data_IF_193295342405
#
_entry.id   IF_193295342405
#
_cell.length_a   1.000
_cell.length_b   1.000
_cell.length_c   1.000
_cell.angle_alpha   90.00
_cell.angle_beta   90.00
_cell.angle_gamma   90.00
#
_symmetry.space_group_name_H-M   'P 1'
#
loop_
_entity.id
_entity.type
_entity.pdbx_description
1 polymer ?
#
# COMPACT_ATOMS: atom_id res chain seq x y z
N UNK A 1 -19.04 -8.59 -8.54
CA UNK A 1 -18.10 -8.78 -7.68
C UNK A 1 -16.65 -7.53 -7.36
N UNK A 2 -16.68 -7.58 -6.35
CA UNK A 2 -15.09 -6.69 -5.76
C UNK A 2 -13.90 -6.92 -6.20
N UNK A 3 -13.05 -6.42 -6.47
CA UNK A 3 -11.86 -6.21 -6.77
C UNK A 3 -10.86 -5.94 -6.28
N UNK A 4 -9.66 -6.28 -6.03
CA UNK A 4 -8.74 -5.37 -5.11
C UNK A 4 -7.29 -5.78 -5.71
N UNK A 5 -6.33 -5.25 -5.47
CA UNK A 5 -5.02 -5.18 -6.16
C UNK A 5 -3.98 -4.29 -5.05
N UNK A 6 -2.74 -5.67 -4.60
CA UNK A 6 -2.35 -4.83 -3.85
C UNK A 6 -0.49 -5.24 -4.75
N UNK A 7 0.26 -4.52 -4.05
CA UNK A 7 1.62 -4.00 -4.80
C UNK A 7 2.57 -3.20 -3.99
N UNK A 8 3.29 -4.05 -3.97
CA UNK A 8 4.82 -4.15 -2.79
C UNK A 8 5.85 -3.42 -3.71
N UNK A 9 6.39 -2.38 -2.97
CA UNK A 9 7.30 -1.52 -3.13
C UNK A 9 8.71 -1.71 -2.40
N UNK A 10 9.51 -2.79 -3.23
CA UNK A 10 10.68 -3.35 -2.71
C UNK A 10 11.93 -3.50 -3.75
N UNK A 11 12.68 -2.75 -4.14
CA UNK A 11 13.84 -3.48 -4.77
C UNK A 11 14.38 -4.53 -4.70
N UNK A 12 14.86 -5.11 -3.41
CA UNK A 12 15.02 -6.07 -3.16
C UNK A 12 14.35 -7.30 -3.08
N UNK A 13 13.13 -7.11 -2.85
CA UNK A 13 12.36 -8.09 -3.08
C UNK A 13 11.79 -8.43 -4.45
N UNK A 14 11.86 -7.02 -5.39
CA UNK A 14 11.81 -7.78 -7.06
C UNK A 14 13.08 -7.98 -7.45
N UNK A 15 13.98 -8.03 -6.93
CA UNK A 15 15.58 -8.79 -7.54
C UNK A 15 15.34 -9.50 -7.09
N UNK A 16 14.83 -10.17 -6.06
CA UNK A 16 14.82 -11.58 -5.53
C UNK A 16 15.97 -11.88 -4.16
N UNK A 17 16.43 -10.52 -4.01
CA UNK A 17 17.51 -10.84 -2.93
C UNK A 17 16.94 -10.81 -1.28
N UNK A 18 15.38 -10.67 -1.13
CA UNK A 18 14.95 -10.59 -0.22
C UNK A 18 13.53 -11.38 -0.31
N UNK A 19 12.53 -12.30 0.22
CA UNK A 19 11.48 -12.42 0.32
C UNK A 19 10.48 -11.59 0.50
N UNK A 20 9.48 -11.09 -0.03
CA UNK A 20 8.20 -10.40 0.32
C UNK A 20 7.22 -11.32 1.34
N UNK A 21 6.97 -10.90 2.18
CA UNK A 21 6.18 -11.25 3.24
C UNK A 21 4.65 -11.03 3.20
N UNK A 22 4.83 -9.50 3.15
CA UNK A 22 3.59 -8.37 3.50
C UNK A 22 2.48 -8.48 2.42
N UNK A 23 3.03 -9.09 1.25
CA UNK A 23 2.26 -8.68 0.21
C UNK A 23 1.11 -9.52 -0.19
N UNK A 24 1.37 -10.78 0.25
CA UNK A 24 0.91 -12.42 0.60
C UNK A 24 -0.30 -12.08 1.86
N UNK A 25 0.16 -11.87 2.97
CA UNK A 25 -0.80 -11.43 4.01
C UNK A 25 -1.58 -9.96 3.78
N UNK A 26 -1.63 -9.10 2.37
CA UNK A 26 -2.62 -8.05 2.57
C UNK A 26 -3.36 -8.72 1.69
N UNK A 27 -3.26 -9.81 0.25
CA UNK A 27 -3.47 -10.23 -0.70
C UNK A 27 -4.76 -11.35 0.63
N UNK A 28 -4.31 -12.14 1.50
CA UNK A 28 -4.79 -13.02 2.15
C UNK A 28 -6.24 -11.86 3.04
N UNK A 29 -5.96 -11.10 3.04
CA UNK A 29 -6.57 -9.96 4.07
C UNK A 29 -8.03 -9.96 3.62
N UNK A 30 -7.77 -9.23 2.09
CA UNK A 30 -8.85 -9.05 1.02
C UNK A 30 -9.61 -10.38 0.98
N UNK A 31 -8.68 -11.35 0.15
CA UNK A 31 -9.69 -12.45 0.60
C UNK A 31 -10.48 -12.96 1.20
N UNK A 32 -9.75 -12.80 1.83
CA UNK A 32 -11.23 -13.22 3.50
C UNK A 32 -12.33 -12.25 3.76
N UNK A 33 -12.26 -10.92 3.14
CA UNK A 33 -13.44 -9.69 3.01
C UNK A 33 -14.28 -9.88 1.93
N UNK A 34 -13.46 -11.48 0.98
CA UNK A 34 -14.67 -11.63 -0.09
C UNK A 34 -14.34 -10.47 -1.12
N UNK A 35 -13.18 -9.92 -1.42
CA UNK A 35 -12.93 -9.51 -2.55
C UNK A 35 -11.39 -9.79 -3.52
N UNK A 36 -12.31 -10.35 -4.83
CA UNK A 36 -11.88 -10.91 -5.62
C UNK A 36 -9.96 -10.31 -6.05
N UNK A 37 -9.09 -10.99 -5.54
CA UNK A 37 -7.73 -10.55 -5.68
C UNK A 37 -6.86 -11.19 -6.26
N UNK A 38 -6.26 -10.78 -7.20
CA UNK A 38 -4.38 -11.48 -7.64
C UNK A 38 -3.42 -11.06 -6.82
N UNK A 39 -2.48 -12.46 -7.13
CA UNK A 39 -1.10 -12.68 -6.43
C UNK A 39 -0.81 -10.90 -6.16
N UNK A 40 0.02 -10.39 -5.24
CA UNK A 40 0.46 -9.03 -4.87
C UNK A 40 1.42 -8.64 -6.43
N UNK A 41 1.68 -7.70 -7.00
CA UNK A 41 2.25 -7.43 -7.75
C UNK A 41 4.16 -6.56 -6.79
N UNK A 42 5.28 -7.31 -7.02
CA UNK A 42 6.53 -6.58 -6.46
C UNK A 42 7.47 -5.76 -6.94
N UNK A 43 7.24 -4.21 -7.31
CA UNK A 43 8.00 -3.77 -7.95
C UNK A 43 8.70 -2.63 -6.95
N UNK A 44 10.11 -2.62 -8.35
CA UNK A 44 11.22 -1.88 -7.57
C UNK A 44 10.71 -0.54 -7.32
N UNK A 45 11.19 0.08 -6.28
CA UNK A 45 11.06 1.49 -6.07
C UNK A 45 10.44 2.58 -6.95
N UNK A 46 11.51 2.95 -7.79
CA UNK A 46 11.91 3.10 -9.09
C UNK A 46 10.53 3.29 -9.80
N UNK A 47 9.63 1.56 -9.56
CA UNK A 47 8.65 1.72 -10.83
C UNK A 47 6.76 1.71 -9.78
N UNK A 48 6.93 2.27 -9.16
CA UNK A 48 5.90 2.38 -8.23
C UNK A 48 5.23 3.42 -8.77
N UNK A 49 5.38 4.17 -9.34
CA UNK A 49 4.21 5.29 -9.98
C UNK A 49 3.78 4.24 -11.08
N UNK A 50 4.74 4.11 -11.80
CA UNK A 50 3.80 2.90 -13.27
C UNK A 50 2.95 2.04 -12.91
N UNK A 51 3.24 1.21 -11.44
CA UNK A 51 2.49 0.42 -10.89
C UNK A 51 0.70 0.35 -10.53
N UNK A 52 0.91 1.79 -9.64
CA UNK A 52 0.00 2.47 -9.23
C UNK A 52 -0.93 2.81 -10.83
N UNK A 53 -0.70 3.62 -11.27
CA UNK A 53 -1.10 4.13 -12.61
C UNK A 53 -2.14 3.13 -13.09
N UNK A 54 -1.28 1.70 -13.43
CA UNK A 54 -1.77 0.90 -14.42
C UNK A 54 -3.02 0.20 -13.20
N UNK A 55 -2.39 0.01 -12.14
CA UNK A 55 -3.68 -0.70 -11.32
C UNK A 55 -4.80 0.28 -11.07
N UNK A 56 -4.69 1.44 -10.80
CA UNK A 56 -6.11 2.12 -10.85
C UNK A 56 -6.54 2.34 -11.94
N UNK A 57 -6.02 1.76 -13.65
CA UNK A 57 -6.52 2.39 -14.62
C UNK A 57 -8.12 1.22 -14.91
N UNK A 58 -8.17 -0.32 -13.79
CA UNK A 58 -8.81 -0.83 -14.24
C UNK A 58 -10.12 -0.58 -13.22
N UNK A 59 -9.92 0.53 -12.36
CA UNK A 59 -10.77 0.80 -11.65
C UNK A 59 -11.27 0.40 -10.36
N UNK A 60 -9.89 -0.74 -9.61
CA UNK A 60 -10.60 -1.86 -8.59
C UNK A 60 -11.35 -1.09 -7.62
N UNK A 61 -11.94 -2.12 -6.65
CA UNK A 61 -12.58 -1.49 -5.42
C UNK A 61 -11.72 -1.09 -4.07
N UNK A 62 -10.53 -1.69 -4.02
CA UNK A 62 -9.65 -1.29 -3.11
C UNK A 62 -8.20 -1.61 -3.93
N UNK A 63 -7.40 -0.72 -3.67
CA UNK A 63 -5.76 -0.41 -3.72
C UNK A 63 -5.19 -0.86 -2.49
N UNK A 64 -4.25 -1.74 -2.49
CA UNK A 64 -3.20 -1.61 -0.66
C UNK A 64 -2.03 -1.53 -1.35
N UNK A 65 -1.00 -0.81 -1.33
CA UNK A 65 0.17 -0.52 -1.19
C UNK A 65 1.39 -1.69 0.37
N UNK A 66 2.24 -1.41 0.36
CA UNK A 66 3.17 -2.08 1.10
C UNK A 66 4.62 -1.51 0.52
N UNK A 67 5.21 -0.94 1.77
CA UNK A 67 6.53 -0.07 1.43
C UNK A 67 7.18 1.26 0.82
N UNK A 68 7.36 1.85 0.69
CA UNK A 68 8.12 3.40 0.35
C UNK A 68 6.95 4.21 0.92
N UNK A 69 6.73 4.22 2.23
CA UNK A 69 5.91 4.85 3.40
C UNK A 69 6.86 6.08 3.96
N UNK A 70 8.53 5.49 4.02
CA UNK A 70 9.40 6.20 4.57
C UNK A 70 10.16 7.60 4.24
N UNK A 71 10.95 7.88 4.67
CA UNK A 71 11.88 9.69 4.56
C UNK A 71 13.01 9.65 3.72
N UNK A 72 13.21 8.82 3.25
CA UNK A 72 14.35 8.52 2.36
C UNK A 72 14.41 8.84 0.79
N UNK A 73 14.84 9.17 -0.18
CA UNK A 73 14.76 9.52 -1.27
C UNK A 73 14.33 8.65 -2.33
N UNK A 74 14.21 7.18 -1.67
CA UNK A 74 13.67 5.93 -2.33
C UNK A 74 12.21 5.73 -2.16
N UNK A 75 11.65 6.41 -1.04
CA UNK A 75 10.19 5.86 -1.01
C UNK A 75 9.30 7.10 -1.91
N UNK A 76 8.69 6.49 -2.56
CA UNK A 76 7.91 7.28 -3.56
C UNK A 76 6.79 6.94 -3.73
N UNK A 77 6.47 5.86 -2.58
CA UNK A 77 4.94 5.94 -2.75
C UNK A 77 3.57 6.04 -2.63
N UNK A 78 3.92 6.74 -1.35
CA UNK A 78 3.19 8.42 -1.13
C UNK A 78 2.47 8.78 -2.46
N UNK A 79 3.20 9.71 -2.99
CA UNK A 79 3.39 10.90 -3.80
C UNK A 79 3.29 9.80 -5.08
N UNK A 80 3.14 8.74 -5.15
CA UNK A 80 2.54 7.63 -6.21
C UNK A 80 1.13 7.71 -6.02
N UNK A 81 0.87 7.39 -5.07
CA UNK A 81 -0.68 7.15 -4.56
C UNK A 81 -1.12 8.47 -4.47
N UNK A 82 -0.65 9.19 -3.93
CA UNK A 82 -1.39 10.75 -3.48
C UNK A 82 -2.28 11.78 -4.70
N UNK A 83 -1.49 11.56 -5.80
CA UNK A 83 -1.87 12.62 -6.66
C UNK A 83 -3.37 11.51 -7.36
N UNK A 84 -3.58 10.49 -7.00
CA UNK A 84 -5.06 9.97 -7.58
C UNK A 84 -5.93 10.32 -6.58
N UNK A 85 -5.33 10.80 -5.13
CA UNK A 85 -6.71 10.56 -3.76
C UNK A 85 -7.35 12.08 -3.89
N UNK A 86 -8.74 11.85 -4.21
CA UNK A 86 -9.26 12.95 -4.55
C UNK A 86 -10.51 13.69 -2.90
N UNK A 87 -9.92 12.53 -2.48
CA UNK A 87 -11.10 12.57 -0.92
C UNK A 87 -10.17 11.99 0.09
N UNK A 88 -9.37 12.54 0.48
CA UNK A 88 -8.32 12.56 1.93
C UNK A 88 -9.45 11.75 2.81
N UNK A 89 -8.76 10.57 3.77
CA UNK A 89 -9.59 9.76 4.65
C UNK A 89 -8.52 9.60 6.12
N UNK A 90 -8.57 10.96 6.59
CA UNK A 90 -6.60 11.07 7.36
C UNK A 90 -7.14 10.31 8.72
N UNK A 91 -8.19 10.18 9.07
CA UNK A 91 -9.03 9.52 10.26
C UNK A 91 -8.38 8.33 10.02
N UNK A 92 -8.44 7.06 9.20
CA UNK A 92 -7.68 6.40 9.10
C UNK A 92 -6.50 5.64 9.10
N UNK A 93 -5.41 6.69 8.73
CA UNK A 93 -3.99 7.03 8.86
C UNK A 93 -4.22 7.04 10.10
N UNK A 94 -4.86 8.05 11.34
CA UNK A 94 -4.72 8.41 12.48
C UNK A 94 -4.67 7.16 13.39
N UNK A 95 -5.67 6.23 12.92
CA UNK A 95 -6.04 5.06 13.92
C UNK A 95 -4.72 3.83 13.45
N UNK A 96 -3.84 3.61 12.27
CA UNK A 96 -3.10 3.06 11.50
C UNK A 96 -1.71 3.44 12.78
N UNK A 97 -1.58 5.03 12.92
CA UNK A 97 -0.13 5.19 13.63
C UNK A 97 -0.80 4.67 14.93
N UNK A 98 -1.93 5.22 15.90
CA UNK A 98 -2.14 4.95 16.70
C UNK A 98 -1.88 3.34 17.12
N UNK A 99 -2.00 2.37 16.99
CA UNK A 99 -2.09 1.21 16.31
C UNK A 99 -0.52 0.56 16.32
N UNK A 100 0.33 1.22 15.30
CA UNK A 100 1.71 1.21 14.97
C UNK A 100 2.68 1.66 16.21
N UNK A 101 2.17 2.87 17.16
CA UNK A 101 3.12 3.34 17.91
C UNK A 101 2.94 2.09 19.41
N UNK A 102 1.95 1.22 19.56
CA UNK A 102 2.07 0.06 20.51
C UNK A 102 3.16 -0.90 20.36
N UNK A 103 3.59 -0.66 19.19
CA UNK A 103 4.79 -1.68 18.52
C UNK A 103 5.86 -1.30 18.26
N UNK A 104 6.21 0.00 17.53
CA UNK A 104 7.65 0.62 17.28
C UNK A 104 7.62 2.58 17.63
N UNK A 105 8.15 2.73 17.88
CA UNK A 105 7.70 4.53 18.18
C UNK A 105 8.31 4.80 16.90
N UNK A 106 8.90 4.69 15.73
CA UNK A 106 9.27 4.69 14.46
C UNK A 106 7.65 5.21 13.81
N UNK A 107 7.31 4.34 14.55
CA UNK A 107 5.76 4.71 13.05
C UNK A 107 5.28 5.84 12.85
N UNK A 108 5.25 6.79 13.45
CA UNK A 108 5.02 8.66 13.19
C UNK A 108 5.89 8.64 12.18
N UNK A 109 7.64 8.03 11.76
CA UNK A 109 7.59 8.49 10.52
C UNK A 109 7.24 7.94 9.15
N UNK A 110 6.22 6.90 9.17
CA UNK A 110 5.09 6.90 8.16
C UNK A 110 4.46 7.98 7.78
N UNK A 111 4.53 8.20 6.45
CA UNK A 111 4.36 9.39 5.93
C UNK A 111 2.75 8.60 4.80
N UNK A 112 2.01 7.82 5.66
CA UNK A 112 0.98 6.53 4.92
C UNK A 112 -0.10 7.78 4.49
N UNK A 113 -0.82 7.34 3.43
CA UNK A 113 -1.99 8.02 3.39
C UNK A 113 -3.47 7.09 2.85
N UNK A 114 -4.47 7.52 3.22
CA UNK A 114 -5.73 6.81 2.76
C UNK A 114 -6.58 7.83 1.76
N UNK A 115 -7.51 7.03 1.09
CA UNK A 115 -8.63 8.05 0.45
C UNK A 115 -9.26 7.20 -0.86
N UNK A 116 -9.97 8.19 -1.25
CA UNK A 116 -10.72 7.81 -2.32
C UNK A 116 -10.13 8.36 -3.68
N UNK A 117 -10.31 7.57 -4.85
CA UNK A 117 -9.37 8.48 -5.82
C UNK A 117 -11.12 8.79 -6.79
N UNK A 118 -10.92 9.46 -7.86
CA UNK A 118 -12.34 10.23 -8.74
C UNK A 118 -13.42 8.58 -8.97
N UNK A 119 -12.79 7.59 -9.48
CA UNK A 119 -13.15 6.31 -9.96
C UNK A 119 -13.64 5.32 -8.93
N UNK A 120 -13.71 5.90 -7.52
CA UNK A 120 -13.79 5.05 -6.78
C UNK A 120 -13.25 4.07 -5.88
N UNK A 121 -12.16 4.22 -6.26
CA UNK A 121 -11.24 3.49 -5.75
C UNK A 121 -10.66 3.47 -4.48
N UNK A 122 -10.97 2.88 -3.23
CA UNK A 122 -10.20 3.26 -1.54
C UNK A 122 -9.10 2.77 -1.85
N UNK A 123 -8.03 3.48 -1.74
CA UNK A 123 -6.57 3.59 -1.77
C UNK A 123 -5.98 3.56 -0.66
N UNK A 124 -4.89 2.72 0.55
CA UNK A 124 -3.93 2.96 1.73
C UNK A 124 -2.97 2.54 1.15
N UNK A 125 -1.69 3.50 1.93
CA UNK A 125 -0.35 2.72 1.64
C UNK A 125 -0.24 2.06 3.32
N UNK A 126 0.39 1.22 2.89
CA UNK A 126 1.20 0.49 4.22
C UNK A 126 3.04 0.47 4.33
N UNK A 127 3.04 0.83 5.56
CA UNK A 127 4.80 0.58 5.23
C UNK A 127 5.06 -0.96 5.32
N UNK A 128 6.38 -1.28 4.79
CA UNK A 128 7.02 -2.40 4.22
C UNK A 128 7.28 -3.00 5.70
N UNK A 129 6.96 -2.76 7.28
CA UNK A 129 7.11 -3.78 8.07
C UNK A 129 6.34 -4.81 8.22
N UNK A 130 6.35 -5.71 8.76
CA UNK A 130 5.39 -6.84 9.03
C UNK A 130 4.05 -6.67 9.82
N UNK A 131 4.50 -5.67 10.98
CA UNK A 131 3.67 -5.13 11.90
C UNK A 131 2.98 -4.24 10.76
N UNK A 132 3.22 -3.35 10.31
CA UNK A 132 2.03 -2.64 8.97
C UNK A 132 1.13 -3.36 8.29
N UNK A 133 1.31 -4.51 8.32
CA UNK A 133 0.10 -5.31 7.14
C UNK A 133 -1.05 -6.28 8.65
N UNK A 134 -0.75 -5.83 9.73
CA UNK A 134 -1.18 -6.37 10.39
C UNK A 134 -2.76 -6.53 10.90
#
# INVERSE_FOLDING_TARGET
>A
MRKGHVIVASTRAASGSLTDTSGPRAVDFLRAQGIDTPDAAVVADADIAQAVDAALASAPSVLLTSGGTGITGDDQTVEAVERHIVKHLPGIVHAFWAEGLKHTPTAIASRAVAGMTTHGTFVMTLPGSRGGVK
#
